data_IF_482201169295
#
_entry.id   IF_482201169295
#
_cell.length_a   1.000
_cell.length_b   1.000
_cell.length_c   1.000
_cell.angle_alpha   90.00
_cell.angle_beta   90.00
_cell.angle_gamma   90.00
#
_symmetry.space_group_name_H-M   'P 1'
#
loop_
_entity.id
_entity.type
_entity.pdbx_description
1 polymer ?
#
# COMPACT_ATOMS: atom_id res chain seq x y z
N UNK A 1 11.77 66.73 -43.62
CA UNK A 1 11.94 65.82 -42.35
C UNK A 1 11.59 65.47 -41.12
N UNK A 2 9.81 64.88 -41.18
CA UNK A 2 9.14 65.04 -39.97
C UNK A 2 8.35 64.38 -39.10
N UNK A 3 7.86 63.27 -40.39
CA UNK A 3 6.95 62.13 -39.98
C UNK A 3 7.22 60.86 -40.01
N UNK A 4 8.11 60.72 -39.42
CA UNK A 4 9.04 59.39 -39.21
C UNK A 4 8.67 59.35 -37.68
N UNK A 5 8.40 60.74 -36.42
CA UNK A 5 8.38 60.02 -34.82
C UNK A 5 6.99 59.21 -34.73
N UNK A 6 5.55 60.30 -35.46
CA UNK A 6 4.30 59.70 -35.09
C UNK A 6 3.95 58.65 -35.80
N UNK A 7 4.65 58.10 -36.70
CA UNK A 7 4.47 55.93 -37.32
C UNK A 7 5.17 55.21 -36.06
N UNK A 8 6.67 55.49 -35.82
CA UNK A 8 6.85 55.02 -34.59
C UNK A 8 5.48 54.95 -33.61
N UNK A 9 5.47 55.64 -33.05
CA UNK A 9 4.23 55.97 -31.61
C UNK A 9 3.45 54.99 -32.00
N UNK A 10 2.48 55.19 -32.97
CA UNK A 10 1.25 54.68 -33.02
C UNK A 10 1.50 53.16 -33.61
N UNK A 11 2.78 52.88 -34.36
CA UNK A 11 2.94 50.92 -34.17
C UNK A 11 3.41 50.77 -33.00
N UNK A 12 3.99 51.22 -31.79
CA UNK A 12 4.37 51.10 -30.40
C UNK A 12 2.96 50.66 -29.42
N UNK A 13 2.12 51.35 -29.98
CA UNK A 13 1.09 51.32 -29.10
C UNK A 13 0.41 50.44 -29.69
N UNK A 14 -0.14 50.29 -31.02
CA UNK A 14 -0.74 49.11 -31.85
C UNK A 14 0.05 47.03 -31.23
N UNK A 15 1.11 47.67 -30.71
CA UNK A 15 1.40 46.61 -30.53
C UNK A 15 1.81 46.14 -28.69
N UNK A 16 1.51 47.26 -27.93
CA UNK A 16 1.20 47.18 -26.05
C UNK A 16 -0.54 46.58 -26.12
N UNK A 17 -1.59 47.62 -27.17
CA UNK A 17 -3.12 47.53 -27.10
C UNK A 17 -2.96 45.67 -27.73
N UNK A 18 -2.41 44.92 -28.80
CA UNK A 18 -2.53 43.58 -29.11
C UNK A 18 -1.64 42.72 -27.91
N UNK A 19 -0.67 42.90 -27.03
CA UNK A 19 -0.01 42.39 -25.97
C UNK A 19 -1.42 42.28 -24.79
N UNK A 20 -2.04 43.10 -24.63
CA UNK A 20 -2.85 43.58 -23.26
C UNK A 20 -3.80 42.66 -24.02
N UNK A 21 -4.54 42.74 -24.81
CA UNK A 21 -5.56 41.69 -25.13
C UNK A 21 -5.63 40.07 -25.42
N UNK A 22 -4.02 39.47 -25.29
CA UNK A 22 -3.93 38.36 -25.80
C UNK A 22 -3.85 38.29 -23.85
N UNK A 23 -3.29 39.06 -23.17
CA UNK A 23 -3.46 38.72 -21.62
C UNK A 23 -4.47 38.58 -20.72
N UNK A 24 -5.59 39.43 -21.81
CA UNK A 24 -6.94 38.77 -21.27
C UNK A 24 -7.51 37.86 -21.55
N UNK A 25 -7.51 37.69 -22.63
CA UNK A 25 -7.87 35.90 -23.16
C UNK A 25 -7.59 35.35 -22.35
N UNK A 26 -5.90 34.96 -22.02
CA UNK A 26 -5.30 33.69 -21.51
C UNK A 26 -5.99 33.92 -19.80
N UNK A 27 -6.26 34.99 -19.09
CA UNK A 27 -6.74 35.16 -18.05
C UNK A 27 -8.41 34.14 -17.86
N UNK A 28 -9.14 34.72 -19.02
CA UNK A 28 -10.18 34.91 -19.17
C UNK A 28 -10.36 32.62 -19.55
N UNK A 29 -9.47 32.17 -19.92
CA UNK A 29 -9.52 30.44 -20.23
C UNK A 29 -8.99 29.73 -18.67
N UNK A 30 -8.09 30.62 -18.38
CA UNK A 30 -7.58 30.32 -16.63
C UNK A 30 -8.70 30.02 -15.83
N UNK A 31 -9.78 31.24 -15.69
CA UNK A 31 -11.17 31.30 -14.89
C UNK A 31 -11.84 30.11 -15.32
N UNK A 32 -12.24 29.90 -16.99
CA UNK A 32 -12.84 29.00 -17.32
C UNK A 32 -12.47 27.38 -17.09
N UNK A 33 -11.24 27.21 -17.20
CA UNK A 33 -10.30 26.15 -16.55
C UNK A 33 -10.54 25.67 -14.81
N UNK A 34 -10.60 26.71 -14.13
CA UNK A 34 -11.43 26.70 -13.15
C UNK A 34 -12.30 26.61 -12.59
N UNK A 35 -13.51 27.07 -13.13
CA UNK A 35 -14.56 26.75 -13.07
C UNK A 35 -15.22 25.59 -13.17
N UNK A 36 -14.56 24.73 -14.13
CA UNK A 36 -14.61 23.77 -14.88
C UNK A 36 -14.54 22.60 -13.99
N UNK A 37 -13.25 22.45 -13.78
CA UNK A 37 -12.97 21.66 -12.10
C UNK A 37 -13.17 21.59 -10.97
N UNK A 38 -13.77 23.01 -10.94
CA UNK A 38 -14.64 22.97 -9.83
C UNK A 38 -16.17 22.56 -9.98
N UNK A 39 -16.66 22.20 -10.96
CA UNK A 39 -18.11 21.67 -11.06
C UNK A 39 -18.01 19.76 -11.23
N UNK A 40 -16.66 19.37 -11.95
CA UNK A 40 -16.24 18.72 -11.93
C UNK A 40 -16.37 17.79 -10.23
N UNK A 41 -15.34 18.35 -9.65
CA UNK A 41 -15.00 18.16 -8.24
C UNK A 41 -16.70 17.75 -7.44
N UNK A 42 -17.26 19.02 -7.96
CA UNK A 42 -18.52 19.07 -7.51
C UNK A 42 -19.34 17.47 -7.15
N UNK A 43 -19.76 17.46 -8.38
CA UNK A 43 -20.27 16.25 -9.28
C UNK A 43 -20.09 15.28 -8.87
N UNK A 44 -18.46 14.91 -8.98
CA UNK A 44 -17.93 13.58 -7.86
C UNK A 44 -17.99 13.45 -6.91
N UNK A 45 -18.66 14.66 -5.62
CA UNK A 45 -18.77 14.24 -4.05
C UNK A 45 -20.46 13.74 -4.05
N UNK A 46 -21.33 14.24 -4.98
CA UNK A 46 -22.37 13.47 -5.12
C UNK A 46 -22.46 12.62 -5.38
N UNK A 47 -21.76 11.98 -6.43
CA UNK A 47 -21.97 10.82 -7.31
C UNK A 47 -21.78 9.52 -6.00
N UNK A 48 -21.14 9.87 -4.76
CA UNK A 48 -20.39 9.04 -4.30
C UNK A 48 -21.16 9.38 -2.63
N UNK A 49 -22.18 10.10 -2.44
CA UNK A 49 -23.28 9.93 -1.72
C UNK A 49 -23.87 9.09 -1.92
N UNK A 50 -24.97 9.01 -3.53
CA UNK A 50 -25.64 8.47 -3.44
C UNK A 50 -25.52 7.11 -3.53
N UNK A 51 -24.34 6.40 -3.93
CA UNK A 51 -24.55 4.93 -3.91
C UNK A 51 -24.12 4.45 -2.30
N UNK A 52 -24.35 5.38 -1.45
CA UNK A 52 -24.19 5.15 0.06
C UNK A 52 -25.44 4.72 1.14
N UNK A 53 -26.61 4.94 -0.34
CA UNK A 53 -28.01 4.80 0.41
C UNK A 53 -28.44 3.80 0.09
N UNK A 54 -28.26 2.24 -0.75
CA UNK A 54 -29.06 1.34 -0.88
C UNK A 54 -28.18 0.25 0.00
N UNK A 55 -28.87 -0.54 1.21
CA UNK A 55 -28.81 -1.41 2.04
C UNK A 55 -27.40 -1.44 3.02
N UNK A 56 -27.42 -0.71 4.18
CA UNK A 56 -26.54 -0.79 4.87
C UNK A 56 -26.39 -1.74 5.87
N UNK A 57 -26.00 -2.88 5.06
CA UNK A 57 -24.96 -3.85 5.99
C UNK A 57 -23.39 -3.16 6.24
N UNK A 58 -23.37 -2.28 8.01
CA UNK A 58 -22.50 -1.44 8.19
C UNK A 58 -21.17 -2.67 8.36
N UNK A 59 -20.22 -2.25 6.68
CA UNK A 59 -18.93 -2.83 6.47
C UNK A 59 -18.32 -2.60 7.90
N UNK A 60 -17.77 -3.47 7.90
CA UNK A 60 -16.49 -3.52 9.20
C UNK A 60 -15.52 -2.69 8.00
N UNK A 61 -14.90 -1.57 9.23
CA UNK A 61 -13.63 -0.89 8.81
C UNK A 61 -12.35 -0.88 9.20
N UNK A 62 -11.33 -0.48 8.94
CA UNK A 62 -10.18 -1.03 9.50
C UNK A 62 -9.44 0.43 9.35
N UNK A 63 -9.19 1.31 10.64
CA UNK A 63 -8.09 2.57 9.92
C UNK A 63 -6.80 2.26 11.01
N UNK A 64 -5.83 2.64 9.88
CA UNK A 64 -4.48 2.40 10.43
C UNK A 64 -4.06 3.81 9.99
N UNK A 65 -3.17 3.97 11.31
CA UNK A 65 -2.05 5.34 11.01
C UNK A 65 -0.78 5.04 10.01
N UNK A 66 -0.89 5.98 9.67
CA UNK A 66 0.51 6.41 8.77
C UNK A 66 1.11 7.84 9.29
N UNK A 67 2.53 8.04 9.30
CA UNK A 67 3.27 9.28 9.30
C UNK A 67 2.79 10.42 8.75
N UNK A 68 2.81 11.69 8.40
CA UNK A 68 2.28 12.53 7.74
C UNK A 68 3.35 13.33 7.15
N UNK A 69 3.25 12.73 5.62
CA UNK A 69 4.73 13.05 4.74
C UNK A 69 3.66 12.90 2.95
N UNK A 70 4.82 13.22 2.59
CA UNK A 70 4.16 12.89 1.17
C UNK A 70 3.93 11.71 0.83
N UNK A 71 4.99 10.60 1.26
CA UNK A 71 5.27 9.24 1.15
C UNK A 71 3.37 8.76 1.45
N UNK A 72 2.90 9.15 1.89
CA UNK A 72 2.12 8.61 2.83
C UNK A 72 0.55 9.16 2.10
N UNK A 73 0.31 9.83 1.34
CA UNK A 73 -0.59 10.88 0.60
C UNK A 73 -0.21 9.92 -0.77
N UNK A 74 1.03 9.93 -1.33
CA UNK A 74 0.96 9.14 -2.43
C UNK A 74 1.02 7.17 -2.34
N UNK A 75 1.15 7.05 -1.42
CA UNK A 75 0.83 5.91 -1.07
C UNK A 75 -0.53 5.35 -1.44
N UNK A 76 -1.40 6.57 -0.78
CA UNK A 76 -3.01 6.39 -1.32
C UNK A 76 -2.99 6.13 -2.47
N UNK A 77 -2.72 7.17 -2.99
CA UNK A 77 -2.81 7.31 -4.57
C UNK A 77 -2.27 6.12 -5.21
N UNK A 78 -1.31 5.41 -4.83
CA UNK A 78 -0.86 4.41 -5.72
C UNK A 78 -1.96 3.34 -5.59
N UNK A 79 -2.56 2.55 -4.04
CA UNK A 79 -3.39 1.99 -4.03
C UNK A 79 -4.47 2.14 -4.41
N UNK A 80 -4.93 2.93 -4.40
CA UNK A 80 -5.88 3.70 -5.16
C UNK A 80 -6.30 3.16 -6.88
N UNK A 81 -4.97 3.40 -7.31
CA UNK A 81 -4.70 3.80 -9.09
C UNK A 81 -5.19 2.05 -9.00
N UNK A 82 -3.85 0.89 -8.04
CA UNK A 82 -3.67 -0.09 -8.34
C UNK A 82 -5.00 -1.18 -8.11
N UNK A 83 -6.53 -0.93 -7.10
CA UNK A 83 -7.50 -1.34 -7.14
C UNK A 83 -8.32 -0.94 -8.39
N UNK A 84 -7.99 0.40 -9.48
CA UNK A 84 -8.63 0.42 -10.17
C UNK A 84 -8.66 -0.42 -11.51
N UNK A 85 -6.75 -0.33 -11.43
CA UNK A 85 -6.35 -1.42 -12.57
C UNK A 85 -7.09 -2.75 -12.12
N UNK A 86 -7.06 -3.34 -11.07
CA UNK A 86 -7.96 -4.47 -10.66
C UNK A 86 -9.16 -5.00 -10.86
N UNK A 87 -9.96 -3.95 -10.69
CA UNK A 87 -11.04 -3.74 -11.34
C UNK A 87 -11.41 -3.67 -12.70
N UNK A 88 -10.79 -3.24 -13.59
CA UNK A 88 -11.05 -2.80 -14.77
C UNK A 88 -10.18 -4.35 -15.52
N UNK A 89 -9.09 -4.78 -15.09
CA UNK A 89 -9.08 -6.20 -15.64
C UNK A 89 -9.78 -7.38 -15.36
N UNK A 90 -10.87 -7.71 -14.45
CA UNK A 90 -11.57 -8.82 -13.68
C UNK A 90 -10.44 -9.33 -13.16
N UNK A 91 -9.31 -9.01 -12.79
CA UNK A 91 -8.77 -9.78 -11.55
C UNK A 91 -9.14 -10.08 -9.94
N UNK A 92 -8.96 -11.07 -9.62
CA UNK A 92 -9.05 -11.31 -8.11
C UNK A 92 -8.33 -10.36 -7.22
N UNK A 93 -9.13 -10.25 -6.43
CA UNK A 93 -8.74 -8.67 -5.94
C UNK A 93 -7.89 -9.59 -4.95
N UNK A 94 -6.50 -9.47 -4.48
CA UNK A 94 -5.61 -9.60 -3.97
C UNK A 94 -4.61 -8.75 -2.26
N UNK A 95 -5.72 -7.90 -2.48
CA UNK A 95 -5.05 -6.90 -1.77
C UNK A 95 -6.40 -6.40 -1.01
N UNK A 96 -6.53 -5.72 0.00
CA UNK A 96 -7.49 -5.10 0.73
C UNK A 96 -7.93 -3.78 0.47
N UNK A 97 -9.15 -3.35 0.00
CA UNK A 97 -10.15 -2.67 -0.38
C UNK A 97 -9.30 -1.23 0.20
N UNK A 98 -9.12 -0.31 -0.35
CA UNK A 98 -8.97 1.28 0.27
C UNK A 98 -10.10 1.67 -0.08
N UNK A 99 -11.07 2.46 0.98
CA UNK A 99 -11.99 3.11 0.94
C UNK A 99 -11.73 4.38 0.99
N UNK A 100 -10.95 5.06 1.70
CA UNK A 100 -10.54 6.42 2.08
C UNK A 100 -9.46 6.78 3.17
N UNK A 101 -9.47 8.32 2.94
CA UNK A 101 -8.10 8.51 4.01
C UNK A 101 -8.82 9.46 5.05
N UNK A 102 -8.28 9.95 6.07
CA UNK A 102 -8.43 11.32 6.62
C UNK A 102 -7.24 12.15 6.97
N UNK A 103 -6.89 13.15 7.16
CA UNK A 103 -5.93 13.95 7.54
C UNK A 103 -6.35 14.49 8.41
N UNK A 104 -5.32 14.96 9.54
CA UNK A 104 -5.48 15.76 10.57
C UNK A 104 -4.02 16.66 10.72
N UNK A 105 -4.03 17.20 11.49
CA UNK A 105 -2.75 18.42 12.02
C UNK A 105 -2.09 17.36 11.96
N UNK A 106 -2.18 16.35 13.11
CA UNK A 106 -0.74 15.32 12.98
C UNK A 106 -0.77 14.13 12.57
N UNK A 107 -1.72 13.84 12.22
CA UNK A 107 -2.36 12.02 12.04
C UNK A 107 -2.74 11.94 10.35
N UNK A 108 -2.29 10.86 9.88
CA UNK A 108 -2.89 10.59 8.34
C UNK A 108 -3.13 9.04 8.35
N UNK A 109 -4.24 8.85 8.47
CA UNK A 109 -4.83 7.50 8.38
C UNK A 109 -5.78 6.77 7.14
N UNK A 110 -5.15 5.82 6.77
CA UNK A 110 -6.09 4.96 5.77
C UNK A 110 -7.07 4.17 6.31
N UNK A 111 -8.03 4.36 5.32
CA UNK A 111 -9.54 3.50 5.69
C UNK A 111 -9.40 2.50 4.89
N UNK A 112 -9.72 1.32 5.40
CA UNK A 112 -9.89 -0.34 4.57
C UNK A 112 -10.91 -1.17 4.97
N UNK A 113 -11.42 -1.78 4.34
CA UNK A 113 -12.55 -2.55 4.33
C UNK A 113 -12.00 -3.90 5.12
N UNK A 114 -12.52 -4.19 6.04
CA UNK A 114 -12.55 -5.35 7.06
C UNK A 114 -12.27 -6.54 6.13
N UNK A 115 -11.53 -7.54 5.84
CA UNK A 115 -11.34 -8.78 5.13
C UNK A 115 -12.42 -9.60 5.64
N UNK A 116 -13.21 -9.51 6.29
CA UNK A 116 -14.27 -10.71 6.89
C UNK A 116 -13.64 -12.09 5.45
N UNK A 117 -13.77 -12.92 6.24
CA UNK A 117 -13.22 -14.54 6.03
C UNK A 117 -14.73 -14.58 6.34
N UNK A 118 -14.92 -15.37 5.09
CA UNK A 118 -16.42 -15.76 4.83
C UNK A 118 -16.51 -17.14 5.87
N UNK A 119 -17.14 -17.30 7.09
CA UNK A 119 -17.54 -18.41 8.09
C UNK A 119 -18.86 -18.29 7.16
N UNK A 120 -19.18 -19.28 6.84
CA UNK A 120 -20.54 -19.93 6.15
C UNK A 120 -21.19 -20.80 7.15
N UNK A 121 -21.10 -19.74 8.39
CA UNK A 121 -22.09 -19.70 9.78
C UNK A 121 -23.16 -19.14 9.89
N UNK A 122 -24.85 -19.75 9.41
CA UNK A 122 -25.74 -19.79 9.98
C UNK A 122 -25.94 -19.25 11.64
N UNK A 123 -24.65 -18.28 11.75
CA UNK A 123 -25.02 -17.91 13.40
C UNK A 123 -26.50 -16.81 13.78
N UNK A 124 -27.09 -17.49 14.40
CA UNK A 124 -28.15 -17.17 14.69
C UNK A 124 -28.14 -15.85 15.81
N UNK A 125 -28.46 -14.69 15.13
CA UNK A 125 -28.30 -13.75 16.42
C UNK A 125 -29.24 -13.59 17.72
N UNK A 126 -28.39 -13.55 18.72
CA UNK A 126 -28.69 -13.88 19.66
C UNK A 126 -28.58 -12.54 20.51
N UNK A 127 -29.54 -11.10 21.09
CA UNK A 127 -29.15 -10.09 20.95
C UNK A 127 -28.41 -10.01 22.40
N UNK A 128 -27.40 -9.98 22.54
CA UNK A 128 -26.34 -9.89 23.74
C UNK A 128 -25.25 -8.88 23.14
N UNK A 129 -24.62 -7.71 23.23
CA UNK A 129 -24.14 -6.89 22.61
C UNK A 129 -21.98 -7.49 23.33
N UNK A 130 -21.38 -8.55 22.74
CA UNK A 130 -20.51 -8.92 23.04
C UNK A 130 -19.71 -9.20 21.35
N UNK A 131 -19.62 -8.42 20.57
CA UNK A 131 -18.87 -8.85 19.24
C UNK A 131 -18.01 -9.71 19.14
N UNK A 132 -18.67 -11.31 18.80
CA UNK A 132 -17.22 -12.37 18.73
C UNK A 132 -17.08 -12.11 17.46
N UNK A 133 -16.23 -11.33 17.40
CA UNK A 133 -15.44 -11.50 15.78
C UNK A 133 -15.02 -12.96 15.34
N UNK A 134 -15.70 -13.36 14.43
CA UNK A 134 -15.04 -14.71 13.42
C UNK A 134 -13.86 -14.63 12.83
N UNK A 135 -12.37 -14.32 13.41
CA UNK A 135 -11.27 -13.85 12.74
C UNK A 135 -10.98 -14.85 11.35
N UNK A 136 -10.76 -14.49 10.19
CA UNK A 136 -10.37 -14.88 9.17
C UNK A 136 -8.82 -15.20 10.03
N UNK A 137 -8.72 -16.89 9.37
CA UNK A 137 -7.29 -17.34 9.81
C UNK A 137 -6.42 -16.71 9.75
N UNK A 138 -5.27 -15.93 9.55
CA UNK A 138 -4.14 -15.16 8.82
C UNK A 138 -3.02 -17.12 8.24
N UNK A 139 -2.08 -16.67 7.61
CA UNK A 139 -1.36 -17.95 7.17
C UNK A 139 -0.86 -18.61 7.84
N UNK A 140 -0.63 -18.15 9.59
CA UNK A 140 0.08 -18.65 10.23
C UNK A 140 -1.13 -19.80 11.25
N UNK A 141 -2.18 -18.82 11.15
CA UNK A 141 -3.54 -19.98 11.84
C UNK A 141 -3.88 -20.70 11.18
N UNK A 142 -4.02 -20.65 9.39
CA UNK A 142 -4.57 -21.56 8.64
C UNK A 142 -3.17 -22.53 8.82
N UNK A 143 -1.69 -22.10 8.86
CA UNK A 143 -0.47 -23.47 8.58
C UNK A 143 -0.72 -23.89 10.28
N UNK A 144 -1.22 -23.85 11.42
CA UNK A 144 -1.56 -24.32 12.37
C UNK A 144 -2.85 -25.19 12.52
N UNK A 145 -3.60 -24.89 11.68
CA UNK A 145 -4.95 -25.46 12.15
C UNK A 145 -5.16 -26.58 10.82
N UNK A 146 -4.18 -26.50 9.79
CA UNK A 146 -3.83 -27.38 9.00
C UNK A 146 -2.45 -28.68 9.85
N UNK A 147 -1.81 -28.13 10.75
CA UNK A 147 -0.99 -28.63 11.45
C UNK A 147 -1.73 -29.57 12.87
N UNK A 148 -2.62 -29.39 13.17
CA UNK A 148 -3.26 -29.17 14.19
C UNK A 148 -4.50 -30.73 13.88
N UNK A 149 -4.99 -29.86 12.59
CA UNK A 149 -5.83 -31.58 11.93
C UNK A 149 -5.29 -32.51 11.30
N UNK A 150 -4.09 -32.74 11.43
CA UNK A 150 -3.46 -34.11 10.93
C UNK A 150 -3.41 -33.87 9.44
N UNK A 151 -3.75 -33.26 9.09
CA UNK A 151 -3.74 -32.52 7.34
C UNK A 151 -2.76 -31.98 7.17
N UNK A 152 -1.38 -32.37 6.73
CA UNK A 152 -0.67 -31.28 6.39
C UNK A 152 -0.48 -30.98 4.92
N UNK A 153 -0.40 -29.59 5.22
CA UNK A 153 -0.91 -28.56 3.80
C UNK A 153 0.20 -29.63 2.91
N UNK A 154 -0.47 -29.51 1.40
CA UNK A 154 0.48 -30.59 0.44
C UNK A 154 1.71 -29.22 0.09
N UNK A 155 2.63 -29.57 -0.59
CA UNK A 155 3.40 -28.76 -1.21
C UNK A 155 2.66 -27.88 -2.42
N UNK A 156 1.98 -28.75 -3.00
CA UNK A 156 1.97 -27.83 -4.16
C UNK A 156 0.58 -26.67 -3.62
N UNK A 157 -0.24 -27.23 -2.50
CA UNK A 157 -1.58 -25.93 -1.98
C UNK A 157 0.07 -24.82 -1.46
N UNK A 158 0.93 -24.83 -0.86
CA UNK A 158 2.13 -24.06 -0.31
C UNK A 158 3.02 -23.44 -1.43
N UNK A 159 3.58 -24.16 -2.52
CA UNK A 159 3.68 -23.61 -3.58
C UNK A 159 2.72 -22.61 -4.35
N UNK A 160 1.55 -22.80 -4.58
CA UNK A 160 0.61 -22.04 -5.23
C UNK A 160 -0.11 -20.83 -3.86
N UNK A 161 0.42 -20.36 -3.00
CA UNK A 161 -0.09 -19.79 -2.11
C UNK A 161 1.30 -18.98 -2.05
N UNK A 162 2.49 -19.41 -1.82
CA UNK A 162 4.06 -18.54 -2.33
C UNK A 162 3.87 -17.90 -3.96
N UNK A 163 3.43 -18.52 -4.89
CA UNK A 163 2.81 -18.15 -6.19
C UNK A 163 2.12 -16.36 -5.89
N UNK A 164 0.62 -17.02 -5.27
CA UNK A 164 0.09 -15.84 -5.28
C UNK A 164 0.80 -14.39 -4.24
N UNK A 165 1.40 -14.80 -3.46
CA UNK A 165 2.35 -13.71 -2.57
C UNK A 165 3.23 -12.94 -3.91
N UNK A 166 3.90 -14.02 -3.80
CA UNK A 166 4.87 -13.40 -5.12
C UNK A 166 4.40 -12.32 -6.12
N UNK A 167 3.13 -12.64 -6.79
CA UNK A 167 2.17 -11.86 -7.63
C UNK A 167 2.06 -10.53 -6.76
N UNK A 168 1.71 -10.77 -5.69
CA UNK A 168 0.84 -9.31 -4.66
C UNK A 168 1.76 -8.68 -4.68
N UNK A 169 3.25 -9.10 -4.17
CA UNK A 169 4.67 -8.07 -4.03
C UNK A 169 4.93 -7.68 -5.52
N UNK A 170 5.26 -8.69 -6.08
CA UNK A 170 5.27 -8.16 -7.64
C UNK A 170 4.49 -6.92 -7.71
N UNK A 171 3.40 -6.96 -7.88
CA UNK A 171 2.11 -5.85 -8.36
C UNK A 171 2.60 -4.75 -7.29
N UNK A 172 2.50 -4.98 -6.04
CA UNK A 172 2.75 -3.68 -5.34
C UNK A 172 4.69 -2.89 -6.04
N UNK A 173 4.92 -3.67 -6.25
CA UNK A 173 6.46 -2.95 -6.37
C UNK A 173 6.54 -2.27 -7.80
N UNK A 174 6.03 -2.54 -8.75
CA UNK A 174 5.61 -2.50 -9.51
C UNK A 174 4.57 -0.99 -9.74
N UNK A 175 4.02 -1.09 -8.76
CA UNK A 175 3.44 0.48 -8.19
C UNK A 175 4.16 1.34 -7.01
N UNK A 176 5.02 1.03 -6.98
CA UNK A 176 6.71 1.51 -6.51
C UNK A 176 5.96 1.72 -4.92
N UNK A 177 5.27 0.45 -4.34
CA UNK A 177 5.01 0.21 -2.91
C UNK A 177 5.89 -0.63 -2.34
N UNK A 178 6.77 -0.52 -1.88
CA UNK A 178 7.20 -2.04 -0.60
C UNK A 178 6.94 -1.93 0.88
N UNK A 179 6.42 -3.26 1.29
CA UNK A 179 5.25 -3.90 1.83
C UNK A 179 6.49 -3.63 3.50
N UNK A 180 7.43 -4.14 3.03
CA UNK A 180 8.98 -3.96 4.37
C UNK A 180 8.57 -5.00 5.47
N UNK A 181 7.43 -6.01 5.53
CA UNK A 181 7.26 -6.90 6.70
C UNK A 181 6.47 -7.50 5.98
N UNK A 182 6.71 -8.24 5.41
CA UNK A 182 6.21 -9.39 4.46
C UNK A 182 6.01 -10.68 5.16
N UNK A 183 5.65 -11.13 6.51
CA UNK A 183 5.05 -11.92 7.19
C UNK A 183 4.00 -12.61 6.89
N UNK A 184 3.51 -13.78 8.18
CA UNK A 184 2.29 -14.85 7.56
C UNK A 184 1.01 -14.11 8.04
N UNK A 185 1.09 -12.84 8.70
CA UNK A 185 0.26 -12.70 9.33
C UNK A 185 -0.02 -11.18 8.53
N UNK A 186 0.77 -10.95 7.24
CA UNK A 186 0.32 -10.02 6.56
C UNK A 186 -0.74 -10.87 5.64
N UNK A 187 -0.89 -11.80 5.64
CA UNK A 187 -1.82 -12.80 4.74
C UNK A 187 -3.11 -13.69 5.42
N UNK A 188 -4.33 -13.47 4.78
CA UNK A 188 -5.14 -14.26 4.84
C UNK A 188 -6.25 -15.20 3.75
N UNK A 189 -6.39 -16.41 4.33
CA UNK A 189 -6.13 -17.55 3.07
C UNK A 189 -8.03 -17.44 3.19
N UNK A 190 -8.56 -17.22 1.58
CA UNK A 190 -9.81 -17.17 1.47
C UNK A 190 -9.97 -18.30 1.41
N UNK A 191 -10.56 -19.48 1.49
CA UNK A 191 -10.69 -20.83 1.23
C UNK A 191 -12.41 -20.89 0.58
N UNK A 192 -12.42 -21.31 -0.80
CA UNK A 192 -13.45 -21.54 -1.33
C UNK A 192 -13.91 -22.87 -1.81
N UNK A 193 -13.54 -24.22 -0.79
CA UNK A 193 -14.27 -24.96 -0.40
C UNK A 193 -13.14 -26.03 -1.58
N UNK A 194 -12.45 -26.25 -2.40
CA UNK A 194 -12.20 -27.32 -3.27
C UNK A 194 -10.30 -27.22 -3.37
N UNK A 195 -9.37 -26.80 -2.56
CA UNK A 195 -7.95 -26.72 -2.83
C UNK A 195 -7.60 -25.83 -3.37
N UNK A 196 -6.73 -25.47 -2.65
CA UNK A 196 -6.13 -23.48 -3.12
C UNK A 196 -7.08 -22.66 -3.06
N UNK A 197 -6.20 -21.97 -1.26
CA UNK A 197 -7.27 -21.17 -1.01
C UNK A 197 -6.64 -19.90 -1.95
N UNK A 198 -7.29 -18.54 -1.56
CA UNK A 198 -6.97 -17.41 -2.15
C UNK A 198 -6.38 -16.63 -1.21
N UNK A 199 -5.07 -16.02 -1.65
CA UNK A 199 -4.29 -15.74 -0.73
C UNK A 199 -4.44 -13.54 -0.58
N UNK A 200 -4.91 -13.25 0.23
CA UNK A 200 -5.51 -11.77 0.49
C UNK A 200 -4.36 -10.89 0.75
N UNK A 201 -3.66 -9.62 0.58
CA UNK A 201 -2.80 -9.01 1.74
C UNK A 201 -3.69 -7.93 2.11
N UNK A 202 -3.63 -8.10 3.97
CA UNK A 202 -4.49 -7.27 4.54
C UNK A 202 -3.75 -6.22 4.99
N UNK A 203 -2.34 -6.81 5.78
CA UNK A 203 -1.75 -5.53 6.57
C UNK A 203 -0.95 -4.65 5.48
N UNK A 204 -2.15 -3.73 5.08
CA UNK A 204 -1.21 -2.53 4.30
C UNK A 204 -0.45 -1.45 5.38
N UNK A 205 -0.78 -1.49 6.88
CA UNK A 205 -0.16 -0.82 7.22
C UNK A 205 1.84 -0.37 7.47
N UNK A 206 2.57 -1.40 6.80
CA UNK A 206 3.38 -1.81 7.12
C UNK A 206 3.91 -0.93 5.53
N UNK A 207 2.95 -1.37 4.61
CA UNK A 207 3.79 -0.35 2.80
C UNK A 207 3.90 1.01 3.11
N UNK A 208 4.65 1.36 1.75
CA UNK A 208 5.10 2.43 2.10
C UNK A 208 5.53 2.78 0.39
N UNK A 209 5.14 3.84 -0.07
CA UNK A 209 5.57 4.94 -1.57
C UNK A 209 7.44 4.42 -1.04
N UNK A 210 7.85 3.99 -2.28
CA UNK A 210 9.24 3.98 -2.46
C UNK A 210 10.05 4.00 -3.93
N UNK A 211 10.46 5.18 -3.98
CA UNK A 211 10.99 5.38 -5.91
C UNK A 211 11.91 4.62 -5.52
N UNK A 212 12.63 3.74 -6.56
CA UNK A 212 14.14 2.89 -6.62
C UNK A 212 15.32 3.76 -6.40
N UNK A 213 15.01 5.10 -7.03
CA UNK A 213 16.63 5.84 -6.89
C UNK A 213 16.45 7.01 -5.91
N UNK A 214 15.19 7.07 -4.84
CA UNK A 214 15.14 7.65 -3.28
C UNK A 214 15.79 7.18 -2.58
N UNK A 215 16.31 7.75 -1.10
CA UNK A 215 16.81 7.17 -0.03
C UNK A 215 16.17 7.46 0.87
N UNK A 216 15.70 6.53 1.78
CA UNK A 216 14.71 6.53 3.05
C UNK A 216 15.63 6.51 3.95
N UNK A 217 15.67 7.19 5.09
CA UNK A 217 16.12 6.92 6.79
C UNK A 217 15.55 6.11 7.70
N UNK A 218 16.09 5.50 7.97
CA UNK A 218 15.66 4.43 9.38
C UNK A 218 14.40 4.89 9.77
N UNK A 219 14.16 5.92 10.19
CA UNK A 219 13.35 6.90 11.42
C UNK A 219 12.26 7.09 10.19
N UNK A 220 11.78 6.97 9.15
CA UNK A 220 11.06 7.16 8.06
C UNK A 220 10.10 6.00 7.79
N UNK A 221 10.95 4.18 8.49
CA UNK A 221 10.60 3.07 8.30
C UNK A 221 10.05 2.57 9.84
N UNK A 222 8.82 1.82 9.79
CA UNK A 222 8.22 1.20 10.54
C UNK A 222 9.28 0.53 11.76
N UNK A 223 9.02 0.65 13.09
CA UNK A 223 9.83 0.11 14.06
C UNK A 223 10.90 -1.05 13.21
N UNK A 224 12.03 -1.33 13.15
CA UNK A 224 12.72 -2.48 12.52
C UNK A 224 12.76 -3.70 13.97
N UNK A 225 12.41 -2.74 15.22
CA UNK A 225 12.94 -4.06 16.31
C UNK A 225 11.69 -4.95 16.17
N UNK A 226 11.20 -5.19 14.57
CA UNK A 226 9.72 -6.58 14.76
C UNK A 226 10.33 -7.22 13.03
N UNK A 227 11.78 -6.66 12.59
CA UNK A 227 11.65 -7.53 11.49
C UNK A 227 11.78 -8.81 11.46
N UNK A 228 11.07 -9.31 11.42
CA UNK A 228 10.77 -10.89 11.66
C UNK A 228 11.93 -11.92 10.88
N UNK A 229 12.48 -11.76 9.89
CA UNK A 229 13.85 -11.78 9.59
C UNK A 229 14.56 -10.44 9.04
N UNK A 230 15.93 -9.73 9.41
CA UNK A 230 16.38 -8.72 8.90
C UNK A 230 17.16 -9.18 7.92
N UNK A 231 17.43 -9.00 6.82
CA UNK A 231 18.60 -9.44 5.86
C UNK A 231 19.97 -9.43 6.48
N UNK A 232 21.15 -10.43 5.95
CA UNK A 232 22.03 -10.37 6.43
C UNK A 232 23.02 -9.35 6.08
N UNK A 233 22.96 -9.02 5.44
CA UNK A 233 23.47 -7.29 4.24
C UNK A 233 23.06 -5.95 5.29
N UNK A 234 21.87 -5.73 6.02
CA UNK A 234 21.43 -5.17 6.63
C UNK A 234 21.81 -5.18 8.05
N UNK A 235 22.23 -6.12 8.63
CA UNK A 235 22.83 -6.40 9.71
C UNK A 235 24.62 -6.34 9.65
N UNK A 236 24.77 -6.20 8.97
CA UNK A 236 26.38 -6.18 8.36
C UNK A 236 27.05 -4.84 9.18
N UNK A 237 26.72 -3.86 9.96
CA UNK A 237 27.52 -3.04 10.12
C UNK A 237 27.64 -3.02 11.90
N UNK A 238 28.11 -4.01 11.85
CA UNK A 238 28.73 -4.09 13.81
C UNK A 238 27.72 -4.95 14.17
N UNK A 239 28.16 -6.30 13.82
CA UNK A 239 27.36 -7.40 14.92
C UNK A 239 28.10 -7.68 16.18
N UNK A 240 27.38 -6.66 16.89
CA UNK A 240 26.97 -7.17 18.30
C UNK A 240 25.78 -6.78 18.97
N UNK A 241 25.16 -7.64 20.17
CA UNK A 241 23.44 -7.00 20.81
C UNK A 241 24.03 -6.12 21.11
N UNK A 242 24.70 -5.27 21.72
CA UNK A 242 24.56 -4.18 22.16
C UNK A 242 24.97 -2.87 21.30
N UNK A 243 25.37 -3.05 19.89
CA UNK A 243 25.48 -1.95 18.99
C UNK A 243 24.16 -2.12 17.72
N UNK A 244 23.48 -2.63 18.27
CA UNK A 244 21.97 -2.40 17.26
C UNK A 244 21.83 -0.84 18.20
N UNK A 245 21.91 -0.27 19.22
CA UNK A 245 22.17 0.80 20.01
C UNK A 245 22.94 1.65 19.34
N UNK A 246 24.11 1.46 18.82
CA UNK A 246 25.01 2.52 17.80
C UNK A 246 24.83 2.45 16.66
N UNK A 247 23.97 1.72 15.63
CA UNK A 247 24.24 1.71 14.61
C UNK A 247 22.80 2.56 14.21
N UNK A 248 21.99 2.59 14.92
CA UNK A 248 20.99 3.57 15.36
C UNK A 248 21.42 5.00 14.88
N UNK A 249 22.99 5.20 15.57
CA UNK A 249 23.25 6.75 15.47
C UNK A 249 24.14 7.09 13.82
N UNK A 250 24.47 6.40 13.07
CA UNK A 250 24.98 6.04 11.94
C UNK A 250 23.54 6.41 10.83
N UNK A 251 23.29 7.21 10.14
CA UNK A 251 22.21 7.52 9.12
C UNK A 251 22.20 6.42 8.09
N UNK A 252 22.23 5.48 8.18
CA UNK A 252 21.72 4.68 7.43
C UNK A 252 20.71 5.10 6.61
N UNK A 253 21.19 5.28 5.00
CA UNK A 253 19.92 5.38 4.34
C UNK A 253 19.81 4.25 3.21
N UNK A 254 18.69 4.03 2.79
CA UNK A 254 18.51 2.73 1.98
C UNK A 254 18.04 3.59 0.93
N UNK A 255 18.25 2.69 -0.43
CA UNK A 255 17.55 3.22 -1.80
C UNK A 255 16.30 2.20 -1.70
N UNK A 256 15.29 2.82 -2.25
CA UNK A 256 14.12 2.32 -2.49
C UNK A 256 13.96 1.04 -3.26
N UNK A 257 14.70 0.39 -4.08
CA UNK A 257 15.23 -0.79 -4.56
C UNK A 257 15.86 -1.88 -3.19
N UNK A 258 16.49 -1.15 -2.48
CA UNK A 258 16.99 -1.80 -1.60
C UNK A 258 15.43 -2.52 -0.58
N UNK A 259 15.00 -1.65 -0.43
CA UNK A 259 13.65 -2.02 0.34
C UNK A 259 12.50 -3.04 -0.08
N UNK A 260 12.39 -2.84 -1.54
CA UNK A 260 11.71 -4.04 -2.40
C UNK A 260 12.28 -5.22 -2.34
N UNK A 261 13.79 -4.72 -2.43
CA UNK A 261 14.72 -6.13 -2.28
C UNK A 261 14.13 -6.79 -0.89
N UNK A 262 14.18 -6.36 0.19
CA UNK A 262 13.74 -6.81 1.76
C UNK A 262 12.47 -7.48 1.84
N UNK A 263 11.57 -6.83 0.96
CA UNK A 263 9.99 -7.91 0.79
C UNK A 263 10.55 -9.39 0.16
N UNK A 264 11.48 -9.19 -0.71
CA UNK A 264 11.89 -10.60 -1.45
C UNK A 264 12.68 -11.88 -0.71
N UNK A 265 13.70 -11.60 0.21
CA UNK A 265 14.06 -12.00 1.04
C UNK A 265 13.01 -12.53 2.16
N UNK A 266 12.30 -11.47 2.47
CA UNK A 266 10.83 -12.09 3.67
C UNK A 266 10.05 -13.18 2.81
N UNK A 267 9.98 -12.75 1.12
CA UNK A 267 9.10 -13.92 0.88
C UNK A 267 10.00 -15.35 0.76
N UNK A 268 11.41 -15.14 0.62
CA UNK A 268 12.11 -16.47 0.45
C UNK A 268 11.74 -17.04 2.21
N UNK A 269 12.11 -16.65 3.79
CA UNK A 269 11.84 -16.68 4.60
C UNK A 269 10.54 -17.46 4.75
N UNK A 270 9.27 -16.87 4.92
CA UNK A 270 7.81 -17.07 4.22
C UNK A 270 8.24 -18.85 3.81
N UNK A 271 8.55 -18.89 2.61
CA UNK A 271 8.25 -20.14 1.98
C UNK A 271 9.34 -21.03 3.01
N UNK A 272 10.54 -21.20 3.10
CA UNK A 272 10.66 -21.89 4.62
C UNK A 272 10.12 -21.81 5.39
N UNK A 273 9.65 -21.50 5.61
CA UNK A 273 8.84 -21.51 7.30
C UNK A 273 7.14 -22.44 6.78
N UNK A 274 6.77 -22.02 5.85
CA UNK A 274 5.64 -22.59 5.62
C UNK A 274 6.11 -24.33 4.95
N UNK A 275 6.97 -24.49 4.53
CA UNK A 275 7.29 -26.06 3.85
C UNK A 275 8.41 -26.76 4.87
N UNK A 276 9.12 -26.11 6.16
CA UNK A 276 9.65 -26.61 7.29
C UNK A 276 9.43 -26.41 8.49
N UNK A 277 7.95 -25.60 8.76
CA UNK A 277 7.65 -25.91 9.95
C UNK A 277 8.10 -24.82 10.65
N UNK A 278 9.56 -24.09 10.35
CA UNK A 278 10.19 -23.79 11.38
C UNK A 278 10.71 -21.93 11.31
N UNK A 279 11.34 -21.49 12.55
CA UNK A 279 11.73 -20.66 11.79
C UNK A 279 13.11 -20.77 11.42
N UNK A 280 13.94 -19.92 9.85
CA UNK A 280 15.17 -20.58 10.04
C UNK A 280 16.25 -19.47 11.11
N UNK A 281 17.16 -20.44 11.26
CA UNK A 281 18.30 -19.57 11.87
C UNK A 281 19.30 -19.26 11.46
N UNK A 282 20.40 -17.91 11.60
CA UNK A 282 20.64 -17.37 10.85
C UNK A 282 22.01 -18.22 9.86
N UNK A 283 22.50 -19.04 10.10
CA UNK A 283 23.17 -20.39 9.86
C UNK A 283 23.10 -21.04 8.72
N UNK A 284 21.34 -21.05 8.47
CA UNK A 284 21.01 -22.16 7.11
C UNK A 284 20.83 -20.97 5.90
N UNK A 285 20.89 -19.77 6.08
CA UNK A 285 21.33 -18.61 4.61
C UNK A 285 23.11 -18.21 4.62
N UNK A 286 23.73 -18.79 5.25
CA UNK A 286 25.37 -18.63 5.06
C UNK A 286 26.05 -20.06 3.91
N UNK A 287 25.29 -19.64 2.39
CA UNK A 287 25.64 -20.75 1.69
C UNK A 287 27.81 -20.49 1.72
N UNK A 288 28.17 -21.27 2.65
CA UNK A 288 29.75 -21.95 2.81
C UNK A 288 29.75 -21.47 0.86
N UNK A 289 30.94 -20.52 0.50
CA UNK A 289 31.52 -20.61 -0.41
C UNK A 289 32.67 -21.56 -0.52
#
# INVERSE_FOLDING_TARGET
MGYNKLDKHLESKRRRDKANERRSEEEEQVEEESQTNARAKSKWQQTVEVEHTRTKRKKQCIKMRYPKNENSKELYNRLVELQRKQQSAKMPVCIARVLSYEESDNDFCLIFEAVNGNTNNNATTTNEEEELITSTPNVLEYLNEYVKSSKRLKEEDIIAMVQQIIVIITTLHQHRIAHLRVDPNSFSVINKGGGGGIVVLHRLDQCRYVSDNEYYSLSQLPMIDQWWCVPPDIMMSDCHPNSFQHAQHTASKYKGMQLKAADIYHIGVLTFVMLQGYMPMSLEFIINK
#
